data_IF_502631242697
#
_entry.id   IF_502631242697
#
_cell.length_a   1.000
_cell.length_b   1.000
_cell.length_c   1.000
_cell.angle_alpha   90.00
_cell.angle_beta   90.00
_cell.angle_gamma   90.00
#
_symmetry.space_group_name_H-M   'P 1'
#
loop_
_entity.id
_entity.type
_entity.pdbx_description
1 polymer ?
#
# COMPACT_ATOMS: atom_id res chain seq x y z
N UNK A 1 18.85 35.10 5.90
CA UNK A 1 19.14 33.79 6.64
C UNK A 1 18.18 32.75 5.73
N UNK A 2 18.60 31.97 4.62
CA UNK A 2 18.08 31.03 4.20
C UNK A 2 17.38 29.41 4.18
N UNK A 3 16.11 29.45 4.30
CA UNK A 3 15.44 28.43 5.53
C UNK A 3 15.47 27.52 4.06
N UNK A 4 16.89 26.81 4.16
CA UNK A 4 16.88 25.22 3.40
C UNK A 4 15.88 24.18 4.13
N UNK A 5 14.34 24.22 3.67
CA UNK A 5 13.73 23.22 3.97
C UNK A 5 13.60 22.10 3.24
N UNK A 6 14.32 20.43 4.02
CA UNK A 6 14.58 19.36 3.42
C UNK A 6 13.97 19.01 2.12
N UNK A 7 13.98 18.66 0.88
CA UNK A 7 13.24 17.94 0.10
C UNK A 7 13.06 16.53 0.55
N UNK A 8 12.30 16.36 1.53
CA UNK A 8 11.50 15.05 1.14
C UNK A 8 11.37 14.22 0.07
N UNK A 9 12.76 13.11 0.57
CA UNK A 9 13.00 12.06 -0.56
C UNK A 9 11.59 11.19 -0.37
N UNK A 10 10.64 11.66 -1.46
CA UNK A 10 9.44 9.95 -1.00
C UNK A 10 9.95 8.78 -1.24
N UNK A 11 10.18 8.15 0.06
CA UNK A 11 10.94 6.44 -0.62
C UNK A 11 9.48 6.60 -0.40
N UNK A 12 9.34 5.52 -1.49
CA UNK A 12 8.34 4.49 -1.47
C UNK A 12 8.31 3.81 -0.94
N UNK A 13 7.62 3.65 0.15
CA UNK A 13 7.32 2.72 1.79
C UNK A 13 6.77 1.45 1.39
N UNK A 14 7.46 0.54 0.76
CA UNK A 14 7.32 -0.86 0.78
C UNK A 14 6.25 -1.26 1.68
N UNK A 15 4.79 -0.69 1.80
CA UNK A 15 4.11 -1.45 3.06
C UNK A 15 4.09 -3.30 2.70
N UNK A 16 5.29 -3.90 3.87
CA UNK A 16 5.31 -5.21 3.65
C UNK A 16 4.02 -6.05 4.58
N UNK A 17 3.61 -7.30 4.14
CA UNK A 17 2.56 -7.65 4.38
C UNK A 17 2.51 -8.16 6.05
N UNK A 18 3.92 -8.48 7.02
CA UNK A 18 3.86 -7.91 8.25
C UNK A 18 3.86 -6.70 8.89
N UNK A 19 3.78 -5.93 8.17
CA UNK A 19 3.50 -4.15 8.85
C UNK A 19 2.42 -3.71 8.61
N UNK A 20 1.60 -4.67 8.14
CA UNK A 20 -0.38 -4.71 7.92
C UNK A 20 -0.35 -5.29 8.62
N UNK A 21 -0.36 -6.46 8.65
CA UNK A 21 -0.62 -7.62 9.95
C UNK A 21 -0.62 -6.56 11.63
N UNK A 22 0.19 -6.04 11.98
CA UNK A 22 0.88 -6.16 12.84
C UNK A 22 -0.13 -4.66 12.91
N UNK A 23 -0.09 -3.73 12.16
CA UNK A 23 -0.94 -2.86 12.72
C UNK A 23 -2.20 -2.63 12.57
N UNK A 24 -3.00 -3.79 11.75
CA UNK A 24 -4.55 -4.20 11.77
C UNK A 24 -4.71 -4.64 13.48
N UNK A 25 -3.38 -5.17 14.05
CA UNK A 25 -3.90 -6.15 15.42
C UNK A 25 -4.03 -5.49 16.46
N UNK A 26 -2.66 -4.67 16.17
CA UNK A 26 -2.51 -3.60 17.48
C UNK A 26 -3.35 -2.44 17.39
N UNK A 27 -4.06 -2.03 15.72
CA UNK A 27 -5.42 -1.13 16.22
C UNK A 27 -6.84 -2.01 17.04
N UNK A 28 -6.84 -3.26 16.34
CA UNK A 28 -7.82 -3.95 16.71
C UNK A 28 -7.81 -3.99 18.47
N UNK A 29 -6.53 -4.33 19.19
CA UNK A 29 -6.13 -4.78 20.73
C UNK A 29 -6.34 -3.14 21.13
N UNK A 30 -5.74 -2.09 20.34
CA UNK A 30 -6.17 -1.01 21.24
C UNK A 30 -7.67 -0.22 21.27
N UNK A 31 -8.57 -0.64 19.71
CA UNK A 31 -10.15 -0.45 20.24
C UNK A 31 -10.82 -1.41 21.37
N UNK A 32 -10.29 -2.40 21.19
CA UNK A 32 -10.87 -3.32 22.37
C UNK A 32 -10.45 -2.72 23.99
N UNK A 33 -9.39 -2.45 24.55
CA UNK A 33 -8.64 -1.82 25.27
C UNK A 33 -9.66 -0.65 25.96
N UNK A 34 -10.23 -0.18 24.72
CA UNK A 34 -11.49 1.45 25.46
C UNK A 34 -12.79 1.14 25.25
N UNK A 35 -13.05 -0.11 25.22
CA UNK A 35 -14.30 -0.98 25.64
C UNK A 35 -14.34 -1.26 27.41
N UNK A 36 -13.81 -0.78 28.19
CA UNK A 36 -13.37 -1.36 29.27
C UNK A 36 -13.80 -3.09 29.33
N UNK A 37 -13.68 -3.75 28.63
CA UNK A 37 -14.15 -5.74 28.59
C UNK A 37 -13.12 -5.97 29.83
N UNK A 38 -14.09 -7.19 29.94
CA UNK A 38 -12.61 -8.25 31.03
C UNK A 38 -11.61 -8.37 29.84
N UNK A 39 -10.44 -8.89 31.01
CA UNK A 39 -9.34 -9.02 30.41
C UNK A 39 -9.43 -10.10 28.74
N UNK A 40 -9.35 -10.07 27.56
CA UNK A 40 -9.30 -10.81 26.50
C UNK A 40 -9.58 -12.13 26.83
N UNK A 41 -10.14 -13.05 27.06
CA UNK A 41 -9.68 -14.54 27.36
C UNK A 41 -8.30 -15.51 25.82
N UNK A 42 -7.91 -16.57 26.19
CA UNK A 42 -7.24 -16.64 25.04
C UNK A 42 -7.77 -16.93 23.81
N UNK A 43 -9.19 -17.51 23.70
CA UNK A 43 -10.20 -17.65 22.59
C UNK A 43 -10.62 -15.93 21.89
N UNK A 44 -10.42 -15.27 22.30
CA UNK A 44 -11.17 -14.20 22.18
C UNK A 44 -9.17 -13.63 21.41
N UNK A 45 -8.20 -13.35 22.02
CA UNK A 45 -6.91 -13.06 21.39
C UNK A 45 -6.52 -14.24 20.16
N UNK A 46 -6.90 -15.34 19.70
CA UNK A 46 -6.96 -16.25 18.55
C UNK A 46 -7.67 -15.90 17.81
N UNK A 47 -9.14 -15.32 17.80
CA UNK A 47 -10.50 -14.54 17.16
C UNK A 47 -9.49 -13.34 16.43
N UNK A 48 -8.91 -12.87 16.79
CA UNK A 48 -8.60 -11.21 16.93
C UNK A 48 -7.04 -11.27 15.54
N UNK A 49 -6.53 -12.41 16.50
CA UNK A 49 -5.22 -12.58 15.74
C UNK A 49 -6.11 -12.74 14.24
N UNK A 50 -6.51 -14.34 14.01
CA UNK A 50 -7.37 -14.68 12.87
C UNK A 50 -7.77 -13.50 12.09
N UNK A 51 -8.60 -12.90 12.63
CA UNK A 51 -9.31 -11.62 11.64
C UNK A 51 -8.11 -10.63 11.06
N UNK A 52 -7.13 -10.25 11.78
CA UNK A 52 -5.91 -9.37 11.80
C UNK A 52 -5.30 -9.90 10.18
N UNK A 53 -5.15 -11.45 10.27
CA UNK A 53 -4.26 -12.17 9.56
C UNK A 53 -4.73 -12.15 8.21
N UNK A 54 -6.99 -12.47 8.25
CA UNK A 54 -7.41 -12.09 7.02
C UNK A 54 -7.79 -11.07 5.90
N UNK A 55 -7.52 -9.81 7.44
CA UNK A 55 -7.82 -8.29 7.06
C UNK A 55 -6.32 -8.37 6.09
N UNK A 56 -5.01 -8.09 6.54
CA UNK A 56 -4.02 -8.05 6.23
C UNK A 56 -3.79 -8.45 4.95
N UNK A 57 -4.08 -9.93 4.85
CA UNK A 57 -4.14 -10.83 3.55
C UNK A 57 -5.02 -10.31 2.46
N UNK A 58 -6.26 -9.78 2.81
CA UNK A 58 -6.94 -8.79 1.76
C UNK A 58 -6.67 -7.56 1.16
N UNK A 59 -6.32 -7.09 2.36
CA UNK A 59 -5.86 -5.63 1.86
C UNK A 59 -4.60 -5.81 1.25
N UNK A 60 -3.34 -6.26 1.36
CA UNK A 60 -2.20 -6.76 0.65
C UNK A 60 -2.37 -7.15 -0.82
N UNK A 61 -3.75 -8.44 -0.76
CA UNK A 61 -3.97 -8.58 -2.25
C UNK A 61 -4.52 -7.11 -3.18
N UNK A 62 -5.71 -6.28 -2.74
CA UNK A 62 -6.06 -4.98 -3.27
C UNK A 62 -4.93 -4.59 -3.66
N UNK A 63 -4.29 -3.93 -2.67
CA UNK A 63 -2.73 -3.14 -3.31
C UNK A 63 -2.03 -3.85 -4.41
N UNK A 64 -1.71 -4.94 -3.92
CA UNK A 64 -0.78 -5.66 -5.34
C UNK A 64 -1.83 -5.56 -6.69
N UNK A 65 -3.33 -5.69 -6.48
CA UNK A 65 -4.23 -5.44 -7.95
C UNK A 65 -4.02 -3.85 -8.52
N UNK A 66 -4.06 -3.02 -7.30
CA UNK A 66 -3.94 -1.57 -8.24
C UNK A 66 -2.77 -1.26 -8.46
N UNK A 67 -1.49 -1.89 -7.47
CA UNK A 67 -0.04 -1.41 -8.46
C UNK A 67 0.00 -2.16 -9.78
N UNK A 68 -1.11 -2.81 -10.04
CA UNK A 68 -0.93 -3.44 -11.07
C UNK A 68 -1.19 -3.12 -12.30
N UNK A 69 -2.63 -2.20 -12.02
CA UNK A 69 -3.49 -1.45 -12.58
C UNK A 69 -2.13 0.01 -12.81
N UNK A 70 -1.74 0.23 -12.20
CA UNK A 70 -1.05 1.69 -12.19
C UNK A 70 0.16 0.91 -13.10
N UNK A 71 0.82 0.22 -13.01
CA UNK A 71 1.86 -0.53 -14.14
C UNK A 71 1.18 -0.41 -15.31
N UNK A 72 0.08 -1.05 -15.88
CA UNK A 72 -0.44 -1.08 -16.81
C UNK A 72 -0.92 0.34 -17.81
N UNK A 73 -1.34 0.92 -16.95
CA UNK A 73 -1.28 2.62 -17.38
C UNK A 73 -0.48 3.07 -17.82
N UNK A 74 0.94 3.25 -17.10
CA UNK A 74 2.00 3.49 -17.64
C UNK A 74 2.96 2.79 -18.52
N UNK A 75 2.68 1.77 -18.19
CA UNK A 75 3.49 0.84 -19.48
C UNK A 75 2.53 1.34 -21.11
N UNK A 76 1.28 1.56 -21.20
CA UNK A 76 0.34 2.01 -22.36
C UNK A 76 0.86 3.56 -22.71
N UNK A 77 1.18 4.27 -21.42
CA UNK A 77 1.53 5.67 -21.81
C UNK A 77 2.54 5.89 -22.74
N UNK A 78 3.61 4.91 -22.08
CA UNK A 78 4.90 4.89 -22.35
C UNK A 78 5.10 4.29 -23.58
N UNK A 79 4.08 3.37 -24.37
CA UNK A 79 3.98 2.72 -25.59
C UNK A 79 3.28 3.99 -26.69
N UNK A 80 2.12 4.24 -26.62
CA UNK A 80 2.01 5.84 -27.00
C UNK A 80 2.94 6.96 -27.13
N UNK A 81 3.89 6.93 -25.86
CA UNK A 81 4.94 8.13 -26.28
C UNK A 81 5.93 7.58 -27.41
N UNK A 82 6.35 6.55 -26.95
CA UNK A 82 7.26 5.72 -28.17
C UNK A 82 7.03 5.69 -29.73
N UNK A 83 5.42 5.75 -29.70
CA UNK A 83 5.37 5.25 -30.75
C UNK A 83 4.99 7.11 -31.71
N UNK A 84 4.70 7.55 -30.67
CA UNK A 84 4.54 9.65 -31.27
C UNK A 84 5.77 9.87 -31.69
N UNK A 85 6.68 9.47 -30.67
CA UNK A 85 8.49 10.19 -31.55
C UNK A 85 8.61 9.14 -32.68
N UNK A 86 8.39 8.01 -32.85
CA UNK A 86 8.79 7.70 -34.18
C UNK A 86 8.03 7.83 -35.46
N UNK A 87 6.67 8.59 -35.27
CA UNK A 87 6.11 8.93 -36.08
C UNK A 87 6.35 10.32 -36.79
N UNK A 88 7.09 10.85 -36.05
CA UNK A 88 7.13 12.50 -36.30
C UNK A 88 8.57 12.30 -37.07
N UNK A 89 9.71 11.59 -37.00
CA UNK A 89 11.05 11.54 -37.46
C UNK A 89 10.53 11.09 -39.10
N UNK A 90 9.85 10.16 -39.55
CA UNK A 90 8.95 9.50 -40.65
C UNK A 90 8.57 10.69 -41.18
N UNK A 91 8.10 11.71 -41.18
CA UNK A 91 7.40 13.09 -41.99
C UNK A 91 8.35 14.57 -42.30
N UNK A 92 10.02 14.21 -41.91
CA UNK A 92 10.91 14.91 -42.14
C UNK A 92 12.06 14.67 -42.92
N UNK A 93 11.64 13.69 -43.91
CA UNK A 93 12.92 13.23 -45.03
C UNK A 93 12.33 13.49 -46.28
#
# INVERSE_FOLDING_TARGET
METNAPKEKKKKQKVSKKALRTLLTDSLVHSLAGLELPKANRKVKKVMTKASKALASTYARLIKKEMKKIKSTRKSKKVVADKANNGQVAVAA
#
